data_IF_136511163769
#
_entry.id   IF_136511163769
#
_cell.length_a   1.000
_cell.length_b   1.000
_cell.length_c   1.000
_cell.angle_alpha   90.00
_cell.angle_beta   90.00
_cell.angle_gamma   90.00
#
_symmetry.space_group_name_H-M   'P 1'
#
loop_
_entity.id
_entity.type
_entity.pdbx_description
1 polymer ?
2 polymer ?
#
# COMPACT_ATOMS: atom_id res chain seq x y z
N UNK A 1 -11.57 -15.34 -22.18
CA UNK A 1 -11.25 -15.75 -20.80
C UNK A 1 -12.06 -14.88 -19.85
N UNK A 2 -13.36 -14.89 -20.06
CA UNK A 2 -14.22 -13.83 -19.50
C UNK A 2 -14.69 -14.12 -18.09
N UNK A 3 -15.16 -13.05 -17.49
CA UNK A 3 -15.63 -12.86 -16.17
C UNK A 3 -16.62 -13.85 -15.57
N UNK A 4 -17.04 -13.43 -14.42
CA UNK A 4 -18.19 -13.83 -13.59
C UNK A 4 -18.63 -12.42 -13.15
N UNK A 5 -19.83 -11.95 -13.25
CA UNK A 5 -20.07 -10.51 -13.05
C UNK A 5 -20.41 -10.08 -11.63
N UNK A 6 -19.95 -8.87 -11.34
CA UNK A 6 -20.28 -8.07 -10.14
C UNK A 6 -20.47 -6.65 -10.69
N UNK A 7 -21.47 -5.94 -10.20
CA UNK A 7 -21.70 -4.54 -10.59
C UNK A 7 -20.56 -3.64 -10.16
N UNK A 8 -20.37 -2.54 -10.91
CA UNK A 8 -19.34 -1.56 -10.65
C UNK A 8 -19.33 -0.60 -9.51
N UNK A 9 -20.28 -0.46 -8.62
CA UNK A 9 -20.04 0.23 -7.31
C UNK A 9 -21.22 -0.06 -6.40
N UNK A 10 -20.95 -0.72 -5.28
CA UNK A 10 -22.09 -1.17 -4.43
C UNK A 10 -22.24 -0.25 -3.24
N UNK A 11 -22.76 0.93 -3.49
CA UNK A 11 -22.71 2.06 -2.54
C UNK A 11 -23.66 1.86 -1.37
N UNK A 12 -23.09 1.93 -0.18
CA UNK A 12 -23.83 1.87 1.08
C UNK A 12 -23.80 3.19 1.86
N UNK A 13 -24.48 3.11 2.99
CA UNK A 13 -24.63 4.21 3.96
C UNK A 13 -24.14 3.64 5.29
N UNK A 14 -22.94 4.03 5.67
CA UNK A 14 -22.31 3.53 6.90
C UNK A 14 -23.40 3.27 7.96
N UNK A 15 -23.16 2.28 8.81
CA UNK A 15 -24.26 1.87 9.73
C UNK A 15 -25.16 0.83 9.08
N UNK A 16 -25.89 1.18 8.03
CA UNK A 16 -26.94 0.37 7.43
C UNK A 16 -26.62 -1.03 6.96
N UNK A 17 -26.76 -1.33 5.65
CA UNK A 17 -26.44 -2.62 5.05
C UNK A 17 -26.26 -2.50 3.54
N UNK A 18 -25.69 -3.55 2.95
CA UNK A 18 -25.47 -3.66 1.51
C UNK A 18 -24.88 -5.02 1.11
N UNK A 19 -25.48 -5.56 0.06
CA UNK A 19 -25.15 -6.89 -0.48
C UNK A 19 -24.53 -6.72 -1.85
N UNK A 20 -23.89 -7.74 -2.38
CA UNK A 20 -23.19 -7.62 -3.67
C UNK A 20 -23.19 -8.95 -4.40
N UNK A 21 -23.50 -8.95 -5.68
CA UNK A 21 -23.62 -10.19 -6.46
C UNK A 21 -22.35 -10.52 -7.25
N UNK A 22 -22.41 -11.69 -7.82
CA UNK A 22 -21.43 -12.41 -8.67
C UNK A 22 -22.36 -13.26 -9.56
N UNK A 23 -22.32 -13.15 -10.87
CA UNK A 23 -23.15 -14.00 -11.75
C UNK A 23 -22.26 -14.75 -12.72
N UNK A 24 -22.40 -16.07 -12.74
CA UNK A 24 -21.53 -16.91 -13.59
C UNK A 24 -22.31 -17.81 -14.54
N UNK A 25 -21.59 -18.74 -15.18
CA UNK A 25 -22.16 -19.73 -16.09
C UNK A 25 -22.50 -21.00 -15.32
N UNK A 26 -23.35 -21.83 -15.92
CA UNK A 26 -23.85 -23.07 -15.33
C UNK A 26 -22.76 -23.86 -14.59
N UNK A 27 -21.58 -23.83 -15.13
CA UNK A 27 -20.40 -24.47 -14.48
C UNK A 27 -19.76 -23.49 -13.50
N UNK A 28 -19.30 -22.38 -14.09
CA UNK A 28 -18.50 -21.39 -13.34
C UNK A 28 -19.49 -20.55 -12.52
N UNK A 29 -19.66 -21.01 -11.31
CA UNK A 29 -20.54 -20.59 -10.25
C UNK A 29 -21.63 -21.71 -10.12
N UNK A 30 -22.42 -21.75 -11.16
CA UNK A 30 -23.59 -22.59 -11.32
C UNK A 30 -23.54 -23.91 -10.60
N UNK A 31 -22.62 -24.77 -11.01
CA UNK A 31 -22.49 -26.11 -10.52
C UNK A 31 -21.66 -26.35 -9.31
N UNK A 32 -20.46 -25.82 -9.20
CA UNK A 32 -19.46 -26.37 -8.25
C UNK A 32 -19.47 -25.75 -6.87
N UNK A 33 -20.49 -24.99 -6.52
CA UNK A 33 -20.58 -24.27 -5.25
C UNK A 33 -19.26 -24.15 -4.48
N UNK A 34 -18.21 -23.63 -5.08
CA UNK A 34 -17.02 -23.19 -4.35
C UNK A 34 -16.75 -21.69 -4.55
N UNK A 35 -17.73 -20.88 -4.88
CA UNK A 35 -17.46 -19.43 -5.04
C UNK A 35 -16.78 -18.91 -3.79
N UNK A 36 -15.96 -17.89 -3.96
CA UNK A 36 -15.28 -17.19 -2.84
C UNK A 36 -15.17 -15.70 -3.12
N UNK A 37 -14.86 -14.93 -2.08
CA UNK A 37 -14.75 -13.44 -2.20
C UNK A 37 -13.47 -12.91 -1.58
N UNK A 38 -12.74 -12.07 -2.31
CA UNK A 38 -11.47 -11.51 -1.83
C UNK A 38 -11.55 -9.98 -1.68
N UNK A 39 -11.46 -9.59 -0.40
CA UNK A 39 -11.62 -8.15 -0.10
C UNK A 39 -10.29 -7.49 -0.47
N UNK A 40 -10.24 -7.07 -1.75
CA UNK A 40 -9.02 -6.34 -2.18
C UNK A 40 -9.25 -4.91 -1.66
N UNK A 41 -8.30 -4.54 -0.81
CA UNK A 41 -8.24 -3.17 -0.29
C UNK A 41 -7.39 -2.33 -1.23
N UNK A 42 -8.08 -1.60 -2.08
CA UNK A 42 -7.55 -0.48 -2.84
C UNK A 42 -6.05 -0.46 -3.04
N UNK A 43 -5.56 -1.23 -4.00
CA UNK A 43 -4.14 -1.35 -4.29
C UNK A 43 -3.37 -2.42 -3.55
N UNK A 44 -3.71 -2.72 -2.34
CA UNK A 44 -3.08 -3.67 -1.43
C UNK A 44 -3.29 -5.14 -1.80
N UNK A 45 -2.92 -6.01 -0.87
CA UNK A 45 -3.24 -7.43 -0.80
C UNK A 45 -4.72 -7.68 -0.47
N UNK A 46 -5.29 -8.69 -1.09
CA UNK A 46 -6.72 -8.95 -1.12
C UNK A 46 -7.42 -9.86 -0.15
N UNK A 47 -6.79 -10.47 0.80
CA UNK A 47 -7.38 -11.29 1.85
C UNK A 47 -8.77 -11.82 1.62
N UNK A 48 -8.91 -13.16 1.55
CA UNK A 48 -10.19 -13.82 1.27
C UNK A 48 -11.10 -13.64 2.49
N UNK A 49 -12.36 -13.37 2.23
CA UNK A 49 -13.35 -13.14 3.26
C UNK A 49 -14.52 -14.10 3.25
N UNK A 50 -14.65 -14.94 2.26
CA UNK A 50 -15.65 -16.01 2.19
C UNK A 50 -15.03 -17.12 1.29
N UNK A 51 -14.64 -18.19 1.95
CA UNK A 51 -14.08 -19.32 1.14
C UNK A 51 -15.26 -20.27 0.96
N UNK A 52 -15.47 -20.78 -0.23
CA UNK A 52 -16.42 -21.92 -0.38
C UNK A 52 -17.81 -21.56 0.11
N UNK A 53 -18.46 -20.80 -0.75
CA UNK A 53 -19.80 -20.31 -0.74
C UNK A 53 -20.19 -19.46 0.46
N UNK A 54 -20.22 -20.10 1.61
CA UNK A 54 -20.78 -19.52 2.83
C UNK A 54 -19.77 -19.60 3.97
N UNK A 55 -18.93 -20.65 3.94
CA UNK A 55 -17.95 -20.81 5.03
C UNK A 55 -16.98 -19.64 5.15
N UNK A 56 -17.01 -19.11 6.34
CA UNK A 56 -16.28 -18.00 6.93
C UNK A 56 -14.91 -18.39 7.47
N UNK A 57 -13.87 -17.73 6.95
CA UNK A 57 -12.54 -17.72 7.55
C UNK A 57 -12.56 -17.32 9.02
N UNK A 58 -11.51 -17.73 9.74
CA UNK A 58 -11.28 -17.33 11.13
C UNK A 58 -10.62 -15.95 11.20
N UNK A 59 -10.15 -15.48 10.05
CA UNK A 59 -9.53 -14.16 9.91
C UNK A 59 -10.47 -13.09 9.38
N UNK A 60 -11.76 -13.32 9.54
CA UNK A 60 -12.82 -12.38 9.05
C UNK A 60 -13.93 -12.24 10.07
N UNK A 61 -14.70 -11.14 9.99
CA UNK A 61 -15.85 -10.88 10.83
C UNK A 61 -17.25 -11.33 10.42
N UNK A 62 -18.12 -11.30 11.45
CA UNK A 62 -19.46 -11.90 11.44
C UNK A 62 -20.46 -11.23 10.52
N UNK A 63 -20.50 -9.93 10.47
CA UNK A 63 -21.45 -9.19 9.62
C UNK A 63 -21.19 -9.43 8.13
N UNK A 64 -20.22 -10.30 7.87
CA UNK A 64 -19.85 -10.59 6.45
C UNK A 64 -20.47 -11.91 5.99
N UNK A 65 -20.72 -12.09 4.68
CA UNK A 65 -21.22 -13.42 4.23
C UNK A 65 -21.47 -13.60 2.75
N UNK A 66 -22.03 -14.79 2.41
CA UNK A 66 -22.38 -15.18 1.05
C UNK A 66 -23.49 -16.20 0.92
N UNK A 67 -24.27 -16.07 -0.15
CA UNK A 67 -25.44 -16.92 -0.45
C UNK A 67 -25.43 -17.28 -1.94
N UNK A 68 -25.39 -18.58 -2.13
CA UNK A 68 -25.35 -19.21 -3.46
C UNK A 68 -26.77 -19.31 -4.00
N UNK A 69 -27.03 -18.60 -5.10
CA UNK A 69 -28.39 -18.64 -5.69
C UNK A 69 -28.55 -19.87 -6.60
N UNK A 70 -27.84 -19.79 -7.71
CA UNK A 70 -27.94 -20.76 -8.81
C UNK A 70 -26.84 -20.41 -9.82
N UNK A 71 -26.96 -19.21 -10.36
CA UNK A 71 -25.93 -18.65 -11.25
C UNK A 71 -25.31 -17.41 -10.60
N UNK A 72 -26.18 -16.67 -9.94
CA UNK A 72 -25.80 -15.52 -9.10
C UNK A 72 -25.38 -16.04 -7.73
N UNK A 73 -24.58 -15.26 -7.06
CA UNK A 73 -23.96 -15.52 -5.77
C UNK A 73 -23.72 -14.16 -5.10
N UNK A 74 -24.06 -14.06 -3.82
CA UNK A 74 -24.04 -12.72 -3.19
C UNK A 74 -23.40 -12.68 -1.82
N UNK A 75 -22.80 -11.53 -1.58
CA UNK A 75 -22.18 -11.09 -0.35
C UNK A 75 -23.24 -10.28 0.44
N UNK A 76 -23.17 -10.48 1.75
CA UNK A 76 -24.16 -9.85 2.68
C UNK A 76 -23.34 -9.04 3.68
N UNK A 77 -23.49 -7.74 3.55
CA UNK A 77 -22.71 -6.81 4.40
C UNK A 77 -23.65 -6.01 5.28
N UNK A 78 -23.79 -6.41 6.56
CA UNK A 78 -24.63 -5.49 7.41
C UNK A 78 -23.79 -4.82 8.49
N UNK A 79 -24.21 -3.59 8.83
CA UNK A 79 -23.59 -2.86 9.97
C UNK A 79 -22.38 -2.06 9.46
N UNK A 80 -22.50 -1.74 8.19
CA UNK A 80 -21.55 -1.00 7.38
C UNK A 80 -20.45 -0.28 8.14
N UNK A 81 -19.38 -1.01 8.44
CA UNK A 81 -18.11 -0.44 8.88
C UNK A 81 -17.44 0.33 7.72
N UNK A 82 -16.74 1.38 8.04
CA UNK A 82 -16.03 2.20 7.04
C UNK A 82 -14.82 1.50 6.45
N UNK A 83 -14.36 0.45 7.13
CA UNK A 83 -13.27 -0.40 6.63
C UNK A 83 -13.71 -0.86 5.22
N UNK A 84 -14.99 -1.27 5.25
CA UNK A 84 -15.51 -2.09 4.13
C UNK A 84 -15.62 -1.24 2.87
N UNK A 85 -14.97 -0.07 2.93
CA UNK A 85 -14.71 0.55 1.56
C UNK A 85 -13.60 -0.32 0.99
N UNK A 86 -13.87 -0.94 -0.15
CA UNK A 86 -12.93 -1.80 -0.86
C UNK A 86 -13.41 -2.19 -2.25
N UNK A 87 -12.58 -2.95 -2.94
CA UNK A 87 -12.94 -3.58 -4.24
C UNK A 87 -13.02 -5.09 -3.90
N UNK A 88 -14.14 -5.68 -4.24
CA UNK A 88 -14.30 -7.10 -3.85
C UNK A 88 -14.41 -7.98 -5.09
N UNK A 89 -13.68 -9.11 -5.03
CA UNK A 89 -13.83 -10.06 -6.17
C UNK A 89 -14.53 -11.31 -5.72
N UNK A 90 -15.33 -11.88 -6.60
CA UNK A 90 -15.90 -13.23 -6.40
C UNK A 90 -15.13 -14.17 -7.34
N UNK A 91 -15.21 -15.45 -7.06
CA UNK A 91 -14.51 -16.44 -7.88
C UNK A 91 -15.19 -17.80 -7.78
N UNK A 92 -15.26 -18.45 -8.94
CA UNK A 92 -15.83 -19.80 -9.00
C UNK A 92 -14.96 -20.73 -9.82
N UNK A 93 -15.59 -21.73 -10.40
CA UNK A 93 -14.86 -22.93 -10.90
C UNK A 93 -15.60 -23.42 -12.13
N UNK A 94 -14.83 -23.86 -13.10
CA UNK A 94 -15.37 -24.27 -14.41
C UNK A 94 -15.08 -25.72 -14.71
N UNK A 95 -14.07 -26.25 -14.03
CA UNK A 95 -13.61 -27.61 -14.21
C UNK A 95 -12.13 -27.77 -13.97
N UNK A 96 -11.50 -28.48 -14.89
CA UNK A 96 -10.09 -28.74 -15.05
C UNK A 96 -9.12 -27.94 -14.21
N UNK A 97 -9.38 -27.78 -12.93
CA UNK A 97 -8.57 -27.08 -11.95
C UNK A 97 -8.47 -25.58 -12.28
N UNK A 98 -9.43 -25.11 -13.08
CA UNK A 98 -9.44 -23.63 -13.31
C UNK A 98 -10.22 -23.00 -12.13
N UNK A 99 -9.87 -21.77 -11.81
CA UNK A 99 -10.77 -20.91 -11.01
C UNK A 99 -10.90 -19.55 -11.75
N UNK A 100 -12.11 -19.01 -11.68
CA UNK A 100 -12.46 -17.84 -12.49
C UNK A 100 -13.36 -16.88 -11.72
N UNK A 101 -12.79 -15.70 -11.53
CA UNK A 101 -13.26 -14.61 -10.70
C UNK A 101 -13.92 -13.54 -11.63
N UNK A 102 -14.66 -12.66 -10.95
CA UNK A 102 -15.38 -11.63 -11.65
C UNK A 102 -15.27 -10.19 -11.29
N UNK A 103 -14.62 -9.43 -12.16
CA UNK A 103 -14.50 -7.99 -12.17
C UNK A 103 -14.05 -7.34 -10.87
N UNK A 104 -14.99 -7.26 -9.94
CA UNK A 104 -14.78 -6.50 -8.69
C UNK A 104 -15.95 -5.52 -8.53
N UNK A 105 -16.22 -5.22 -7.28
CA UNK A 105 -17.31 -4.27 -6.93
C UNK A 105 -16.72 -3.35 -5.86
N UNK A 106 -16.68 -2.08 -6.20
CA UNK A 106 -16.16 -1.00 -5.36
C UNK A 106 -17.24 -0.54 -4.39
N UNK A 107 -17.25 -1.15 -3.21
CA UNK A 107 -18.30 -0.78 -2.24
C UNK A 107 -17.78 0.47 -1.50
N UNK A 108 -18.57 1.50 -1.69
CA UNK A 108 -18.45 2.86 -1.22
C UNK A 108 -19.29 3.10 0.03
N UNK A 109 -18.70 3.62 1.08
CA UNK A 109 -19.45 3.85 2.34
C UNK A 109 -19.69 5.34 2.54
N UNK A 110 -20.89 5.75 2.12
CA UNK A 110 -21.35 7.14 2.37
C UNK A 110 -21.72 7.24 3.84
N UNK A 111 -21.74 8.43 4.42
CA UNK A 111 -22.14 8.63 5.80
C UNK A 111 -21.05 8.89 6.80
N UNK A 112 -19.81 8.62 6.45
CA UNK A 112 -18.65 8.84 7.32
C UNK A 112 -18.25 10.33 7.29
N UNK A 113 -17.89 10.85 8.45
CA UNK A 113 -17.72 12.30 8.61
C UNK A 113 -16.48 12.87 7.98
N UNK A 114 -16.55 14.19 7.81
CA UNK A 114 -15.50 15.05 7.29
C UNK A 114 -14.49 15.30 8.42
N UNK A 115 -13.25 15.22 8.07
CA UNK A 115 -12.14 15.46 9.01
C UNK A 115 -11.25 16.53 8.38
N UNK A 116 -10.43 17.19 9.20
CA UNK A 116 -9.62 18.31 8.69
C UNK A 116 -8.13 18.06 8.91
N UNK A 117 -7.35 18.46 7.92
CA UNK A 117 -5.98 17.97 7.74
C UNK A 117 -5.01 18.43 8.80
N UNK A 118 -4.37 17.46 9.45
CA UNK A 118 -3.45 17.85 10.57
C UNK A 118 -2.08 18.17 10.04
N UNK A 119 -1.94 19.36 9.48
CA UNK A 119 -0.73 19.92 8.91
C UNK A 119 0.43 19.99 9.92
N UNK A 120 1.50 19.31 9.58
CA UNK A 120 2.71 19.26 10.41
C UNK A 120 3.94 19.61 9.60
N UNK A 121 4.40 20.85 9.73
CA UNK A 121 5.53 21.35 8.94
C UNK A 121 6.81 20.95 9.70
N UNK A 122 7.76 20.41 8.95
CA UNK A 122 9.04 20.01 9.60
C UNK A 122 10.14 20.92 9.07
N UNK A 123 11.24 20.90 9.79
CA UNK A 123 12.50 21.49 9.31
C UNK A 123 13.65 20.49 9.23
N UNK A 124 14.58 20.77 8.32
CA UNK A 124 15.82 20.03 8.15
C UNK A 124 16.51 19.63 9.44
N UNK A 125 16.82 18.34 9.51
CA UNK A 125 17.60 17.71 10.55
C UNK A 125 19.05 18.18 10.57
N UNK A 126 19.61 18.05 11.79
CA UNK A 126 21.03 18.37 12.05
C UNK A 126 21.82 17.59 10.99
N UNK A 127 21.58 16.28 11.11
CA UNK A 127 22.09 15.32 10.12
C UNK A 127 21.19 15.49 8.89
N UNK A 128 21.35 16.64 8.24
CA UNK A 128 20.88 16.81 6.85
C UNK A 128 21.72 17.95 6.25
N UNK A 129 21.64 19.02 7.06
CA UNK A 129 22.53 20.19 6.70
C UNK A 129 23.98 19.75 6.85
N UNK A 130 24.18 18.61 7.53
CA UNK A 130 25.55 18.09 7.68
C UNK A 130 26.13 17.72 6.31
N UNK A 131 25.22 17.31 5.45
CA UNK A 131 25.53 16.87 4.09
C UNK A 131 25.23 18.01 3.12
N UNK A 132 24.79 19.11 3.73
CA UNK A 132 24.58 20.37 2.97
C UNK A 132 23.33 20.33 2.11
N UNK A 133 22.34 19.64 2.62
CA UNK A 133 21.02 19.46 1.99
C UNK A 133 19.97 20.09 2.92
N UNK A 134 18.84 20.52 2.34
CA UNK A 134 17.71 20.82 3.30
C UNK A 134 16.39 20.71 2.56
N UNK A 135 15.83 19.50 2.58
CA UNK A 135 14.47 19.28 2.07
C UNK A 135 13.53 19.55 3.25
N UNK A 136 12.33 20.00 2.98
CA UNK A 136 11.34 20.35 3.98
C UNK A 136 10.09 19.54 3.62
N UNK A 137 9.69 18.72 4.55
CA UNK A 137 8.48 17.93 4.38
C UNK A 137 7.35 18.55 5.22
N UNK A 138 6.29 18.83 4.46
CA UNK A 138 5.01 19.15 5.16
C UNK A 138 4.36 17.77 5.30
N UNK A 139 3.94 17.46 6.50
CA UNK A 139 2.99 16.34 6.73
C UNK A 139 1.58 16.96 6.61
N UNK A 140 0.69 16.22 5.98
CA UNK A 140 -0.75 16.56 6.00
C UNK A 140 -1.54 15.28 6.31
N UNK A 141 -1.93 15.08 7.58
CA UNK A 141 -2.64 13.75 7.75
C UNK A 141 -4.10 13.84 8.14
N UNK A 142 -4.61 12.71 8.62
CA UNK A 142 -5.90 12.44 9.22
C UNK A 142 -7.09 13.20 8.69
N UNK A 143 -7.18 13.51 7.43
CA UNK A 143 -8.32 14.28 6.88
C UNK A 143 -9.35 13.42 6.18
N UNK A 144 -10.54 14.03 5.96
CA UNK A 144 -11.59 13.37 5.15
C UNK A 144 -12.56 14.40 4.59
N UNK A 145 -12.95 14.35 3.32
CA UNK A 145 -12.44 13.48 2.27
C UNK A 145 -11.08 13.90 1.75
N UNK A 146 -10.71 13.30 0.63
CA UNK A 146 -9.33 13.41 0.10
C UNK A 146 -9.13 14.45 -0.97
N UNK A 147 -9.91 15.51 -0.90
CA UNK A 147 -9.81 16.65 -1.81
C UNK A 147 -9.09 17.78 -1.06
N UNK A 148 -7.76 17.68 -1.08
CA UNK A 148 -6.88 18.66 -0.45
C UNK A 148 -6.09 19.43 -1.51
N UNK A 149 -5.47 20.51 -1.06
CA UNK A 149 -4.59 21.35 -1.89
C UNK A 149 -3.45 21.89 -1.04
N UNK A 150 -2.22 21.58 -1.45
CA UNK A 150 -1.04 22.04 -0.70
C UNK A 150 -0.20 22.88 -1.67
N UNK A 151 0.04 24.08 -1.18
CA UNK A 151 0.88 25.05 -1.88
C UNK A 151 1.80 25.64 -0.79
N UNK A 152 3.03 25.89 -1.22
CA UNK A 152 4.08 26.38 -0.34
C UNK A 152 4.36 27.88 -0.61
N UNK A 153 4.64 28.46 0.57
CA UNK A 153 5.08 29.91 0.45
C UNK A 153 6.53 29.92 0.91
N UNK A 154 7.19 31.01 0.63
CA UNK A 154 8.57 31.22 1.16
C UNK A 154 8.17 31.79 2.54
N UNK A 155 8.26 33.07 2.57
CA UNK A 155 7.73 33.96 3.63
C UNK A 155 7.32 35.17 2.75
N UNK A 156 6.03 35.31 2.60
CA UNK A 156 5.47 36.21 1.56
C UNK A 156 5.59 35.51 0.21
N UNK A 157 4.90 36.03 -0.76
CA UNK A 157 4.63 35.63 -2.11
C UNK A 157 5.00 34.29 -2.68
N UNK A 158 3.96 33.60 -3.20
CA UNK A 158 3.95 32.19 -3.52
C UNK A 158 5.22 31.57 -4.01
N UNK A 159 5.82 30.71 -3.16
CA UNK A 159 7.18 30.16 -3.53
C UNK A 159 7.04 28.69 -3.89
N UNK A 160 6.79 28.53 -5.17
CA UNK A 160 6.60 27.21 -5.81
C UNK A 160 7.86 26.90 -6.62
N UNK A 161 8.02 25.64 -6.97
CA UNK A 161 9.23 25.10 -7.59
C UNK A 161 10.08 24.60 -6.40
N UNK A 162 10.42 23.34 -6.52
CA UNK A 162 11.11 22.62 -5.42
C UNK A 162 9.98 21.74 -4.81
N UNK A 163 8.81 22.35 -4.90
CA UNK A 163 7.58 21.71 -4.42
C UNK A 163 7.27 20.61 -5.45
N UNK A 164 7.31 19.42 -4.88
CA UNK A 164 6.96 18.16 -5.62
C UNK A 164 6.15 17.43 -4.54
N UNK A 165 4.91 17.14 -4.89
CA UNK A 165 3.84 16.82 -3.94
C UNK A 165 3.43 15.36 -3.98
N UNK A 166 2.49 14.99 -3.09
CA UNK A 166 2.00 13.57 -3.09
C UNK A 166 0.49 13.57 -3.04
N UNK A 167 -0.13 12.48 -3.46
CA UNK A 167 -1.58 12.38 -3.68
C UNK A 167 -2.25 11.44 -2.69
N UNK A 168 -3.18 11.99 -1.89
CA UNK A 168 -3.59 11.43 -0.62
C UNK A 168 -3.93 9.97 -0.54
N UNK A 169 -3.09 9.23 0.20
CA UNK A 169 -3.40 7.80 0.46
C UNK A 169 -4.44 7.65 1.56
N UNK A 170 -5.21 6.58 1.50
CA UNK A 170 -6.01 6.14 2.69
C UNK A 170 -4.96 5.67 3.72
N UNK A 171 -5.16 6.01 4.97
CA UNK A 171 -4.27 5.56 6.06
C UNK A 171 -4.79 4.17 6.48
N UNK A 172 -4.78 3.91 7.77
CA UNK A 172 -5.26 2.59 8.27
C UNK A 172 -6.58 2.77 9.02
N UNK A 173 -7.32 3.74 8.53
CA UNK A 173 -8.61 4.15 9.11
C UNK A 173 -9.65 4.12 7.99
N UNK A 174 -9.44 5.03 7.08
CA UNK A 174 -10.30 5.48 6.00
C UNK A 174 -10.35 7.02 6.30
N UNK A 175 -9.16 7.54 6.21
CA UNK A 175 -8.82 8.95 6.37
C UNK A 175 -7.58 9.11 5.46
N UNK A 176 -7.27 10.32 5.05
CA UNK A 176 -6.16 10.51 4.10
C UNK A 176 -4.86 10.90 4.73
N UNK A 177 -3.82 10.79 3.89
CA UNK A 177 -2.42 11.00 4.22
C UNK A 177 -1.63 11.53 3.01
N UNK A 178 -1.13 12.74 3.17
CA UNK A 178 -0.40 13.45 2.12
C UNK A 178 0.93 13.98 2.64
N UNK A 179 1.88 14.03 1.74
CA UNK A 179 3.15 14.72 1.97
C UNK A 179 3.33 15.85 0.93
N UNK A 180 4.25 16.72 1.34
CA UNK A 180 4.74 17.80 0.45
C UNK A 180 6.24 17.91 0.68
N UNK A 181 6.97 18.35 -0.36
CA UNK A 181 8.41 18.63 -0.07
C UNK A 181 8.93 19.72 -0.97
N UNK A 182 9.58 20.65 -0.27
CA UNK A 182 10.32 21.77 -0.91
C UNK A 182 11.78 21.41 -0.62
N UNK A 183 12.63 21.59 -1.61
CA UNK A 183 14.04 21.17 -1.47
C UNK A 183 14.91 22.42 -1.58
N UNK A 184 15.30 22.89 -0.41
CA UNK A 184 16.21 24.00 -0.26
C UNK A 184 17.68 23.51 -0.34
N UNK A 185 18.47 24.55 -0.42
CA UNK A 185 19.92 24.60 -0.20
C UNK A 185 20.14 25.61 0.94
N UNK A 186 20.90 25.19 1.94
CA UNK A 186 21.08 25.95 3.19
C UNK A 186 21.31 27.44 2.93
N UNK A 187 22.21 27.66 1.98
CA UNK A 187 22.62 28.98 1.49
C UNK A 187 21.51 29.54 0.61
N UNK A 188 20.30 29.25 1.04
CA UNK A 188 19.06 29.76 0.40
C UNK A 188 17.94 29.53 1.42
N UNK A 189 18.41 29.04 2.57
CA UNK A 189 17.54 28.80 3.75
C UNK A 189 17.81 29.84 4.83
N UNK A 190 18.92 30.55 4.65
CA UNK A 190 19.24 31.64 5.63
C UNK A 190 19.05 33.00 4.96
N UNK A 191 18.43 32.93 3.81
CA UNK A 191 18.16 34.10 2.94
C UNK A 191 16.63 34.06 2.77
N UNK A 192 16.03 34.05 3.94
CA UNK A 192 14.60 33.95 4.20
C UNK A 192 14.40 34.07 5.71
N UNK A 193 13.22 34.48 6.13
CA UNK A 193 13.00 34.79 7.55
C UNK A 193 12.13 33.72 8.20
N UNK A 194 11.21 33.20 7.40
CA UNK A 194 10.36 32.08 7.77
C UNK A 194 9.98 31.36 6.46
N UNK A 195 9.19 30.33 6.62
CA UNK A 195 8.74 29.44 5.56
C UNK A 195 7.32 28.98 5.83
N UNK A 196 6.55 28.77 4.73
CA UNK A 196 5.16 28.29 5.03
C UNK A 196 4.82 27.03 4.26
N UNK A 197 3.84 26.31 4.81
CA UNK A 197 3.20 25.17 4.20
C UNK A 197 1.68 25.42 4.35
N UNK A 198 1.08 25.70 3.20
CA UNK A 198 -0.35 26.03 3.18
C UNK A 198 -1.14 24.85 2.61
N UNK A 199 -2.05 24.37 3.44
CA UNK A 199 -3.00 23.32 3.12
C UNK A 199 -4.41 23.90 3.04
N UNK A 200 -5.05 23.80 1.90
CA UNK A 200 -6.46 24.13 1.69
C UNK A 200 -7.24 22.81 1.70
N UNK A 201 -8.41 22.82 2.28
CA UNK A 201 -9.23 21.59 2.39
C UNK A 201 -10.68 22.02 2.58
N UNK A 202 -11.55 21.51 1.74
CA UNK A 202 -12.97 21.83 1.69
C UNK A 202 -13.33 23.21 2.18
N UNK A 203 -12.49 24.20 1.92
CA UNK A 203 -12.72 25.59 2.32
C UNK A 203 -11.89 25.98 3.53
N UNK A 204 -12.01 25.20 4.59
CA UNK A 204 -11.12 25.38 5.76
C UNK A 204 -9.68 25.29 5.19
N UNK A 205 -8.95 26.39 5.26
CA UNK A 205 -7.50 26.31 5.01
C UNK A 205 -6.73 26.42 6.34
N UNK A 206 -5.53 25.91 6.27
CA UNK A 206 -4.50 25.87 7.28
C UNK A 206 -3.20 26.35 6.55
N UNK A 207 -2.42 27.08 7.29
CA UNK A 207 -1.10 27.52 6.84
C UNK A 207 -0.21 27.42 8.08
N UNK A 208 0.86 26.66 7.96
CA UNK A 208 1.77 26.47 9.12
C UNK A 208 3.17 26.91 8.72
N UNK A 209 3.99 27.18 9.73
CA UNK A 209 5.26 27.90 9.53
C UNK A 209 6.48 27.27 10.16
N UNK A 210 7.59 27.27 9.42
CA UNK A 210 8.90 27.00 10.02
C UNK A 210 9.76 28.28 9.84
N UNK A 211 10.37 28.65 10.94
CA UNK A 211 11.41 29.69 10.92
C UNK A 211 12.75 28.98 11.10
N UNK A 212 13.78 29.55 10.50
CA UNK A 212 15.16 29.15 10.72
C UNK A 212 15.58 29.00 12.16
N UNK A 213 14.91 29.62 13.11
CA UNK A 213 15.23 29.59 14.53
C UNK A 213 14.99 28.24 15.18
N UNK A 214 15.84 27.25 14.95
CA UNK A 214 15.71 25.97 15.67
C UNK A 214 17.06 25.60 16.28
N UNK A 215 16.92 24.89 17.40
CA UNK A 215 18.10 24.15 17.94
C UNK A 215 18.66 23.38 16.72
N UNK A 216 17.81 22.49 16.24
CA UNK A 216 18.08 21.59 15.11
C UNK A 216 19.16 20.59 15.53
N UNK B 1 -1.82 -17.16 10.02
CA UNK B 1 -1.04 -16.66 8.88
C UNK B 1 -1.72 -15.48 8.24
N UNK B 2 -0.92 -14.54 7.74
CA UNK B 2 -1.45 -13.31 7.15
C UNK B 2 -0.78 -12.99 5.82
N UNK B 3 0.52 -12.80 5.92
CA UNK B 3 1.35 -12.33 4.81
C UNK B 3 2.46 -13.33 4.50
N UNK B 4 2.97 -13.20 3.31
CA UNK B 4 4.09 -13.96 2.75
C UNK B 4 5.01 -12.90 2.12
N UNK B 5 6.29 -13.14 2.17
CA UNK B 5 7.29 -12.18 1.74
C UNK B 5 7.50 -12.18 0.23
N UNK B 6 7.40 -10.98 -0.32
CA UNK B 6 7.65 -10.72 -1.74
C UNK B 6 8.28 -9.33 -1.97
N UNK B 7 9.12 -9.27 -2.99
CA UNK B 7 9.81 -8.04 -3.38
C UNK B 7 8.85 -6.96 -3.84
N UNK B 8 9.13 -5.73 -3.45
CA UNK B 8 8.64 -4.55 -4.22
C UNK B 8 9.14 -4.66 -5.65
N UNK B 9 9.29 -3.53 -6.34
CA UNK B 9 9.43 -3.56 -7.82
C UNK B 9 10.45 -4.60 -8.28
N UNK B 10 9.95 -5.46 -9.14
CA UNK B 10 10.70 -6.54 -9.80
C UNK B 10 10.51 -6.29 -11.30
N UNK B 11 11.63 -6.02 -11.97
CA UNK B 11 11.52 -5.41 -13.30
C UNK B 11 12.67 -5.66 -14.25
N UNK B 12 12.38 -5.18 -15.48
CA UNK B 12 13.38 -5.25 -16.57
C UNK B 12 12.77 -4.73 -17.86
N UNK B 13 13.59 -4.80 -18.88
CA UNK B 13 13.17 -4.53 -20.26
C UNK B 13 12.52 -5.81 -20.81
N UNK B 14 12.14 -5.67 -22.08
CA UNK B 14 11.51 -6.77 -22.83
C UNK B 14 12.69 -7.65 -23.24
N UNK B 15 12.62 -8.90 -22.85
CA UNK B 15 13.81 -9.78 -23.11
C UNK B 15 14.34 -10.16 -21.72
N UNK B 16 14.49 -9.12 -20.91
CA UNK B 16 14.93 -9.38 -19.51
C UNK B 16 14.03 -10.50 -18.97
N UNK B 17 14.60 -11.52 -18.38
CA UNK B 17 13.80 -12.56 -17.69
C UNK B 17 13.76 -12.21 -16.19
N UNK B 18 12.57 -11.78 -15.77
CA UNK B 18 12.39 -11.42 -14.35
C UNK B 18 11.99 -12.68 -13.56
N UNK B 19 12.36 -12.60 -12.30
CA UNK B 19 12.09 -13.64 -11.30
C UNK B 19 11.62 -12.85 -10.06
N UNK B 20 10.74 -13.50 -9.37
CA UNK B 20 9.97 -12.95 -8.25
C UNK B 20 9.88 -14.11 -7.27
N UNK B 21 9.58 -13.85 -6.03
CA UNK B 21 9.66 -14.93 -5.01
C UNK B 21 8.79 -14.60 -3.83
N UNK B 22 8.46 -15.65 -3.08
CA UNK B 22 7.42 -15.59 -2.04
C UNK B 22 7.76 -16.60 -0.96
N UNK B 23 8.52 -16.04 0.00
CA UNK B 23 8.98 -16.75 1.20
C UNK B 23 7.95 -16.69 2.31
N UNK B 24 8.02 -17.64 3.23
CA UNK B 24 7.11 -17.63 4.41
C UNK B 24 7.79 -18.22 5.63
N UNK B 25 7.00 -18.82 6.50
CA UNK B 25 7.55 -19.51 7.69
C UNK B 25 7.17 -20.98 7.72
N UNK B 26 8.05 -21.82 8.23
CA UNK B 26 8.27 -23.21 8.02
C UNK B 26 7.29 -24.25 7.61
N UNK B 27 6.01 -24.16 7.77
CA UNK B 27 5.08 -25.05 6.96
C UNK B 27 4.21 -24.12 6.16
N UNK B 28 2.97 -24.42 5.86
CA UNK B 28 2.09 -23.52 5.10
C UNK B 28 2.69 -23.19 3.73
N UNK B 29 3.88 -22.67 3.72
CA UNK B 29 4.78 -22.66 2.52
C UNK B 29 5.96 -23.54 2.95
N UNK B 30 5.94 -24.71 2.35
CA UNK B 30 6.87 -25.79 2.74
C UNK B 30 6.00 -26.87 3.40
N UNK B 31 6.11 -28.06 2.84
CA UNK B 31 5.33 -29.23 3.33
C UNK B 31 4.04 -29.16 2.47
N UNK B 32 3.41 -28.01 2.62
CA UNK B 32 2.44 -27.56 1.61
C UNK B 32 3.22 -27.44 0.29
N UNK B 33 3.16 -28.51 -0.50
CA UNK B 33 3.82 -28.51 -1.83
C UNK B 33 2.77 -27.90 -2.78
N UNK B 34 2.71 -26.59 -2.60
CA UNK B 34 1.62 -25.79 -3.17
C UNK B 34 1.92 -24.33 -2.83
N UNK B 35 1.32 -23.49 -3.61
CA UNK B 35 1.21 -22.05 -3.51
C UNK B 35 0.18 -21.75 -4.63
N UNK B 36 0.15 -20.55 -5.09
CA UNK B 36 -0.60 -20.26 -6.36
C UNK B 36 -0.28 -18.82 -6.73
N UNK B 37 -0.17 -18.53 -8.02
CA UNK B 37 0.19 -17.13 -8.41
C UNK B 37 -0.97 -16.35 -8.97
N UNK B 38 -0.85 -15.01 -9.00
CA UNK B 38 -1.95 -14.14 -9.47
C UNK B 38 -1.54 -12.82 -10.15
N UNK B 39 -2.00 -12.68 -11.35
CA UNK B 39 -1.74 -11.62 -12.32
C UNK B 39 -2.82 -10.53 -12.19
N UNK B 40 -2.40 -9.43 -11.61
CA UNK B 40 -3.25 -8.22 -11.47
C UNK B 40 -2.79 -7.28 -12.57
N UNK B 41 -3.68 -6.56 -13.19
CA UNK B 41 -3.25 -5.59 -14.24
C UNK B 41 -3.53 -4.16 -13.83
N UNK B 42 -4.41 -3.47 -14.53
CA UNK B 42 -5.05 -2.24 -13.96
C UNK B 42 -6.28 -2.83 -13.22
N UNK B 43 -7.43 -2.66 -13.83
CA UNK B 43 -8.65 -3.34 -13.35
C UNK B 43 -8.60 -4.82 -13.80
N UNK B 44 -8.36 -4.99 -15.08
CA UNK B 44 -8.55 -6.22 -15.81
C UNK B 44 -8.37 -7.51 -15.04
N UNK B 45 -9.48 -7.98 -14.54
CA UNK B 45 -9.86 -9.10 -13.79
C UNK B 45 -8.90 -10.11 -13.18
N UNK B 46 -8.24 -9.72 -12.09
CA UNK B 46 -7.21 -10.46 -11.40
C UNK B 46 -7.21 -11.96 -11.50
N UNK B 47 -6.34 -12.48 -12.37
CA UNK B 47 -6.36 -13.90 -12.75
C UNK B 47 -5.31 -14.75 -12.07
N UNK B 48 -5.60 -16.05 -11.91
CA UNK B 48 -4.70 -17.04 -11.36
C UNK B 48 -3.78 -17.55 -12.49
N UNK B 49 -2.52 -17.70 -12.12
CA UNK B 49 -1.57 -18.49 -12.89
C UNK B 49 -0.89 -19.42 -11.85
N UNK B 50 0.02 -20.23 -12.32
CA UNK B 50 0.79 -21.12 -11.41
C UNK B 50 -0.21 -21.68 -10.37
N UNK B 51 -0.74 -22.80 -10.78
CA UNK B 51 -1.70 -23.63 -10.05
C UNK B 51 -0.85 -24.71 -9.37
N UNK B 52 -1.26 -25.01 -8.16
CA UNK B 52 -0.38 -25.77 -7.21
C UNK B 52 0.99 -25.16 -7.37
N UNK B 53 2.10 -25.81 -7.15
CA UNK B 53 3.41 -25.13 -7.23
C UNK B 53 3.82 -24.72 -8.63
N UNK B 54 3.23 -25.29 -9.68
CA UNK B 54 3.72 -25.02 -11.03
C UNK B 54 2.77 -25.21 -12.18
N UNK B 55 1.84 -26.14 -12.08
CA UNK B 55 1.04 -26.48 -13.30
C UNK B 55 0.32 -25.20 -13.71
N UNK B 56 0.11 -25.01 -15.00
CA UNK B 56 -0.56 -23.81 -15.52
C UNK B 56 -2.04 -24.05 -15.78
N UNK B 57 -2.78 -22.94 -15.71
CA UNK B 57 -4.19 -22.93 -16.10
C UNK B 57 -4.37 -22.85 -17.62
N UNK B 58 -3.75 -23.81 -18.26
CA UNK B 58 -3.83 -24.09 -19.70
C UNK B 58 -3.56 -22.89 -20.57
N UNK B 59 -4.47 -21.93 -20.61
CA UNK B 59 -4.42 -20.76 -21.45
C UNK B 59 -3.19 -19.90 -21.38
N UNK B 60 -2.40 -20.07 -20.33
CA UNK B 60 -1.26 -19.24 -19.97
C UNK B 60 0.02 -19.64 -20.71
N UNK B 61 0.68 -18.66 -21.30
CA UNK B 61 1.92 -18.83 -22.03
C UNK B 61 2.98 -19.63 -21.28
N UNK B 62 3.49 -20.62 -22.01
CA UNK B 62 4.44 -21.63 -21.56
C UNK B 62 5.59 -20.96 -20.77
N UNK B 63 5.91 -19.76 -21.21
CA UNK B 63 6.99 -18.97 -20.61
C UNK B 63 6.59 -18.26 -19.32
N UNK B 64 5.62 -18.82 -18.63
CA UNK B 64 5.30 -18.45 -17.24
C UNK B 64 5.64 -19.69 -16.39
N UNK B 65 6.54 -19.46 -15.45
CA UNK B 65 7.02 -20.62 -14.64
C UNK B 65 6.95 -20.31 -13.16
N UNK B 66 6.91 -21.35 -12.34
CA UNK B 66 6.82 -21.22 -10.87
C UNK B 66 7.42 -22.47 -10.23
N UNK B 67 8.07 -22.31 -9.09
CA UNK B 67 8.87 -23.41 -8.48
C UNK B 67 9.19 -23.14 -7.02
N UNK B 68 9.60 -24.16 -6.27
CA UNK B 68 9.81 -24.07 -4.83
C UNK B 68 11.14 -24.60 -4.30
N UNK B 69 11.57 -23.93 -3.24
CA UNK B 69 12.78 -24.29 -2.48
C UNK B 69 12.58 -23.80 -1.03
N UNK B 70 12.64 -24.77 -0.13
CA UNK B 70 12.38 -24.57 1.30
C UNK B 70 11.07 -23.81 1.47
N UNK B 71 11.23 -22.62 2.02
CA UNK B 71 10.11 -21.73 2.36
C UNK B 71 9.85 -20.65 1.33
N UNK B 72 10.52 -20.74 0.21
CA UNK B 72 10.50 -19.77 -0.89
C UNK B 72 9.88 -20.39 -2.14
N UNK B 73 8.90 -19.67 -2.70
CA UNK B 73 8.32 -20.05 -4.02
C UNK B 73 8.65 -18.95 -5.01
N UNK B 74 8.83 -19.25 -6.29
CA UNK B 74 9.28 -18.27 -7.27
C UNK B 74 8.70 -18.39 -8.67
N UNK B 75 8.36 -17.19 -9.17
CA UNK B 75 7.79 -17.03 -10.52
C UNK B 75 8.91 -16.49 -11.42
N UNK B 76 8.94 -17.01 -12.64
CA UNK B 76 9.90 -16.59 -13.65
C UNK B 76 9.16 -16.23 -14.94
N UNK B 77 9.27 -14.95 -15.26
CA UNK B 77 8.77 -14.39 -16.52
C UNK B 77 10.02 -14.36 -17.43
N UNK B 78 10.15 -15.51 -18.08
CA UNK B 78 11.17 -15.77 -19.08
C UNK B 78 10.80 -14.93 -20.32
N UNK B 79 11.67 -14.01 -20.65
CA UNK B 79 11.56 -13.19 -21.85
C UNK B 79 10.46 -12.15 -21.76
N UNK B 80 10.56 -11.31 -20.72
CA UNK B 80 9.61 -10.24 -20.44
C UNK B 80 9.01 -9.70 -21.75
N UNK B 81 7.72 -9.54 -21.67
CA UNK B 81 6.86 -9.08 -22.77
C UNK B 81 6.07 -7.89 -22.22
N UNK B 82 6.07 -6.79 -22.91
CA UNK B 82 5.45 -5.52 -22.58
C UNK B 82 4.22 -5.51 -21.71
N UNK B 83 3.24 -6.28 -22.13
CA UNK B 83 1.92 -6.35 -21.49
C UNK B 83 2.00 -7.16 -20.21
N UNK B 84 3.21 -7.27 -19.66
CA UNK B 84 3.42 -8.13 -18.48
C UNK B 84 3.43 -7.23 -17.25
N UNK B 85 3.35 -5.91 -17.55
CA UNK B 85 3.28 -5.05 -16.30
C UNK B 85 2.05 -5.51 -15.51
N UNK B 86 2.28 -5.89 -14.26
CA UNK B 86 1.26 -6.41 -13.35
C UNK B 86 1.68 -6.41 -11.88
N UNK B 87 0.76 -6.86 -11.02
CA UNK B 87 1.07 -7.16 -9.60
C UNK B 87 0.93 -8.68 -9.45
N UNK B 88 1.73 -9.25 -8.56
CA UNK B 88 1.78 -10.71 -8.38
C UNK B 88 1.56 -11.11 -6.93
N UNK B 89 0.53 -11.96 -6.78
CA UNK B 89 0.22 -12.45 -5.39
C UNK B 89 0.22 -13.97 -5.34
N UNK B 90 0.88 -14.52 -4.32
CA UNK B 90 0.91 -15.94 -4.02
C UNK B 90 -0.03 -16.32 -2.86
N UNK B 91 -0.72 -17.45 -2.99
CA UNK B 91 -1.51 -18.00 -1.87
C UNK B 91 -1.00 -19.36 -1.39
N UNK B 92 -1.41 -19.77 -0.18
CA UNK B 92 -1.05 -21.12 0.33
C UNK B 92 -2.14 -22.01 0.87
N UNK B 93 -2.23 -22.30 2.19
CA UNK B 93 -3.35 -23.01 2.79
C UNK B 93 -3.23 -23.46 4.25
N UNK B 94 -4.41 -23.73 4.86
CA UNK B 94 -4.50 -23.95 6.33
C UNK B 94 -5.89 -24.50 6.63
N UNK B 95 -5.88 -25.72 7.15
CA UNK B 95 -7.06 -26.58 7.29
C UNK B 95 -7.97 -26.51 6.07
N UNK B 96 -9.15 -27.09 6.22
CA UNK B 96 -10.20 -27.04 5.17
C UNK B 96 -10.78 -25.61 5.17
N UNK B 97 -9.86 -24.66 5.32
CA UNK B 97 -10.23 -23.34 5.91
C UNK B 97 -9.62 -22.21 5.10
N UNK B 98 -8.66 -21.49 5.72
CA UNK B 98 -8.24 -20.20 5.18
C UNK B 98 -6.74 -20.16 4.85
N UNK B 99 -6.44 -19.05 4.17
CA UNK B 99 -5.23 -18.90 3.38
C UNK B 99 -4.71 -17.48 3.23
N UNK B 100 -3.42 -17.50 2.88
CA UNK B 100 -2.53 -16.37 2.90
C UNK B 100 -1.89 -16.07 1.55
N UNK B 101 -1.70 -14.77 1.40
CA UNK B 101 -1.21 -14.11 0.21
C UNK B 101 0.09 -13.39 0.59
N UNK B 102 0.91 -13.18 -0.42
CA UNK B 102 2.17 -12.41 -0.21
C UNK B 102 1.88 -10.92 -0.36
N UNK B 103 2.90 -10.14 -0.05
CA UNK B 103 2.83 -8.65 -0.11
C UNK B 103 3.27 -8.28 -1.54
N UNK B 104 2.36 -8.63 -2.42
CA UNK B 104 2.48 -8.66 -3.83
C UNK B 104 3.67 -7.97 -4.44
N UNK B 105 4.27 -8.64 -5.41
CA UNK B 105 5.29 -7.99 -6.29
C UNK B 105 4.57 -7.11 -7.30
N UNK B 106 5.32 -6.22 -7.91
CA UNK B 106 4.87 -5.38 -9.02
C UNK B 106 6.00 -5.45 -10.06
N UNK B 107 5.63 -5.84 -11.28
CA UNK B 107 6.62 -5.95 -12.35
C UNK B 107 6.60 -4.71 -13.24
N UNK B 108 7.67 -3.92 -13.10
CA UNK B 108 7.79 -2.77 -14.03
C UNK B 108 8.66 -3.14 -15.22
N UNK B 109 8.19 -2.72 -16.40
CA UNK B 109 9.03 -2.85 -17.62
C UNK B 109 9.61 -1.45 -17.84
N UNK B 110 10.91 -1.40 -17.66
CA UNK B 110 11.70 -0.17 -17.61
C UNK B 110 11.47 0.78 -18.79
N UNK B 111 11.33 2.04 -18.44
CA UNK B 111 11.36 3.15 -19.42
C UNK B 111 12.73 3.84 -19.20
N UNK B 112 12.85 4.32 -17.97
CA UNK B 112 14.03 5.12 -17.61
C UNK B 112 14.96 4.34 -16.70
N UNK B 113 16.16 4.87 -16.58
CA UNK B 113 17.16 4.39 -15.63
C UNK B 113 16.58 4.34 -14.23
N UNK B 114 16.98 3.28 -13.52
CA UNK B 114 16.53 2.98 -12.18
C UNK B 114 17.03 4.03 -11.17
N UNK B 115 16.35 3.97 -10.04
CA UNK B 115 16.55 4.97 -8.98
C UNK B 115 15.95 4.32 -7.72
N UNK B 116 16.73 4.42 -6.69
CA UNK B 116 16.39 3.73 -5.42
C UNK B 116 16.66 4.79 -4.34
N UNK B 117 15.77 4.73 -3.35
CA UNK B 117 15.34 5.95 -2.67
C UNK B 117 16.38 6.80 -1.99
N UNK B 118 16.15 8.12 -2.11
CA UNK B 118 16.86 9.06 -1.20
C UNK B 118 15.84 9.37 -0.11
N UNK B 119 16.07 8.55 0.92
CA UNK B 119 15.33 8.52 2.19
C UNK B 119 15.93 9.64 3.04
N UNK B 120 15.10 10.30 3.82
CA UNK B 120 15.60 11.27 4.81
C UNK B 120 14.59 11.26 5.95
N UNK B 121 15.12 10.92 7.11
CA UNK B 121 14.26 10.79 8.31
C UNK B 121 14.36 12.09 9.12
N UNK B 122 13.16 12.59 9.40
CA UNK B 122 13.04 13.81 10.25
C UNK B 122 12.66 13.38 11.66
N UNK B 123 12.98 14.25 12.59
CA UNK B 123 12.51 14.15 13.99
C UNK B 123 11.36 15.12 14.19
N UNK B 124 10.90 15.22 15.43
CA UNK B 124 9.76 16.09 15.76
C UNK B 124 10.23 17.53 15.89
N UNK B 125 9.39 18.43 15.40
CA UNK B 125 9.63 19.88 15.55
C UNK B 125 9.26 20.30 16.98
N UNK B 126 10.03 21.27 17.42
CA UNK B 126 9.86 21.93 18.73
C UNK B 126 8.39 22.28 18.93
N UNK B 127 7.79 22.89 17.93
CA UNK B 127 6.31 22.98 17.86
C UNK B 127 5.70 21.68 18.40
N UNK B 128 5.71 20.67 17.56
CA UNK B 128 5.14 19.35 17.84
C UNK B 128 5.30 18.97 19.30
N UNK B 129 6.54 19.10 19.77
CA UNK B 129 6.88 18.68 21.16
C UNK B 129 6.21 19.59 22.18
N UNK B 130 6.14 20.86 21.86
CA UNK B 130 5.56 21.89 22.75
C UNK B 130 4.05 21.89 22.70
N UNK B 131 3.54 21.19 21.71
CA UNK B 131 2.12 20.90 21.57
C UNK B 131 1.84 19.61 22.37
N UNK B 132 2.97 18.98 22.72
CA UNK B 132 2.89 17.67 23.44
C UNK B 132 2.36 16.65 22.43
N UNK B 133 2.99 16.67 21.26
CA UNK B 133 2.75 15.70 20.18
C UNK B 133 4.10 15.07 19.76
N UNK B 134 4.03 13.91 19.11
CA UNK B 134 5.25 13.30 18.53
C UNK B 134 4.94 12.53 17.25
N UNK B 135 5.75 12.80 16.23
CA UNK B 135 5.61 12.18 14.91
C UNK B 135 6.89 12.29 14.09
N UNK B 136 7.22 11.23 13.36
CA UNK B 136 8.46 11.17 12.58
C UNK B 136 8.20 10.70 11.13
N UNK B 137 8.66 11.53 10.23
CA UNK B 137 8.42 11.42 8.79
C UNK B 137 9.67 10.93 8.05
N UNK B 138 9.42 9.80 7.39
CA UNK B 138 10.43 9.13 6.55
C UNK B 138 10.05 9.57 5.12
N UNK B 139 10.85 10.49 4.62
CA UNK B 139 10.59 11.04 3.28
C UNK B 139 11.44 10.18 2.34
N UNK B 140 10.66 9.41 1.60
CA UNK B 140 11.33 8.50 0.61
C UNK B 140 11.01 9.01 -0.78
N UNK B 141 11.99 9.78 -1.35
CA UNK B 141 11.81 10.33 -2.71
C UNK B 141 12.91 9.99 -3.70
N UNK B 142 12.56 10.14 -4.98
CA UNK B 142 13.43 10.06 -6.14
C UNK B 142 13.75 8.62 -6.57
N UNK B 143 12.72 7.80 -6.68
CA UNK B 143 12.83 6.42 -7.14
C UNK B 143 12.21 6.17 -8.53
N UNK B 144 12.62 5.01 -9.01
CA UNK B 144 11.99 4.34 -10.17
C UNK B 144 12.44 2.88 -10.14
N UNK B 145 11.53 1.94 -10.13
CA UNK B 145 10.08 2.08 -10.19
C UNK B 145 9.44 2.41 -8.86
N UNK B 146 8.13 2.56 -8.84
CA UNK B 146 7.34 2.93 -7.71
C UNK B 146 7.02 1.96 -6.63
N UNK B 147 7.74 0.85 -6.44
CA UNK B 147 7.49 -0.03 -5.29
C UNK B 147 8.71 -0.14 -4.37
N UNK B 148 8.57 0.49 -3.21
CA UNK B 148 9.54 0.51 -2.12
C UNK B 148 8.88 -0.19 -0.90
N UNK B 149 9.70 -0.56 0.04
CA UNK B 149 9.18 -1.20 1.26
C UNK B 149 9.67 -0.36 2.42
N UNK B 150 8.72 0.03 3.25
CA UNK B 150 8.97 0.95 4.36
C UNK B 150 8.79 0.28 5.70
N UNK B 151 9.88 -0.18 6.29
CA UNK B 151 9.84 -0.76 7.64
C UNK B 151 10.35 0.29 8.63
N UNK B 152 9.75 0.33 9.81
CA UNK B 152 10.23 1.14 10.93
C UNK B 152 10.60 0.18 12.09
N UNK B 153 11.52 0.74 12.91
CA UNK B 153 11.98 -0.12 14.05
C UNK B 153 12.73 0.64 15.12
N UNK B 154 12.13 0.57 16.31
CA UNK B 154 12.61 1.27 17.51
C UNK B 154 13.55 0.33 18.27
N UNK B 155 14.71 0.87 18.61
CA UNK B 155 15.76 0.12 19.32
C UNK B 155 15.92 -1.30 18.78
N UNK B 156 16.06 -1.37 17.46
CA UNK B 156 16.28 -2.63 16.74
C UNK B 156 14.98 -3.38 16.47
N UNK B 157 14.08 -3.39 17.44
CA UNK B 157 12.84 -4.15 17.35
C UNK B 157 11.85 -3.49 16.39
N UNK B 158 11.41 -4.30 15.42
CA UNK B 158 10.44 -3.88 14.41
C UNK B 158 9.21 -3.36 15.14
N UNK B 159 8.64 -2.31 14.55
CA UNK B 159 7.49 -1.67 15.30
C UNK B 159 6.33 -1.36 14.37
N UNK B 160 5.14 -1.13 14.95
CA UNK B 160 3.91 -0.94 14.19
C UNK B 160 2.94 0.12 14.68
N UNK B 161 2.73 0.27 15.95
CA UNK B 161 1.84 1.14 16.64
C UNK B 161 1.13 2.30 15.96
N UNK B 162 1.73 3.00 15.05
CA UNK B 162 1.07 4.16 14.41
C UNK B 162 1.86 4.58 13.18
N UNK B 163 2.18 3.58 12.37
CA UNK B 163 2.99 3.80 11.17
C UNK B 163 1.98 3.89 10.01
N UNK B 164 2.42 4.68 9.03
CA UNK B 164 1.62 4.72 7.77
C UNK B 164 2.58 4.92 6.60
N UNK B 165 2.16 4.48 5.42
CA UNK B 165 2.97 4.61 4.22
C UNK B 165 2.19 5.02 2.98
N UNK B 166 2.29 6.31 2.74
CA UNK B 166 1.66 6.96 1.57
C UNK B 166 2.18 6.34 0.29
N UNK B 167 1.33 5.64 -0.44
CA UNK B 167 1.66 5.11 -1.78
C UNK B 167 2.04 6.23 -2.75
N UNK B 168 2.87 5.88 -3.74
CA UNK B 168 3.47 6.77 -4.70
C UNK B 168 2.82 7.99 -5.30
N UNK B 169 3.72 8.76 -5.97
CA UNK B 169 3.41 9.95 -6.76
C UNK B 169 4.49 10.10 -7.85
N UNK B 170 4.03 10.26 -9.07
CA UNK B 170 4.89 10.56 -10.22
C UNK B 170 5.30 12.03 -10.14
N UNK B 171 6.32 12.27 -9.33
CA UNK B 171 6.87 13.64 -9.20
C UNK B 171 7.37 14.11 -10.56
N UNK B 172 7.03 15.32 -10.90
CA UNK B 172 7.28 16.02 -12.13
C UNK B 172 8.45 15.64 -12.98
N UNK B 173 9.50 15.03 -12.47
CA UNK B 173 10.58 14.52 -13.36
C UNK B 173 10.35 13.04 -13.66
N UNK B 174 9.13 12.59 -13.43
CA UNK B 174 8.68 11.24 -13.75
C UNK B 174 8.97 10.23 -12.64
N UNK B 175 10.03 10.48 -11.89
CA UNK B 175 10.43 9.58 -10.79
C UNK B 175 9.35 9.63 -9.73
N UNK B 176 9.47 8.85 -8.67
CA UNK B 176 8.43 8.72 -7.66
C UNK B 176 8.80 9.26 -6.28
N UNK B 177 7.74 9.30 -5.45
CA UNK B 177 7.87 9.76 -4.06
C UNK B 177 6.77 9.17 -3.19
N UNK B 178 7.16 8.85 -1.96
CA UNK B 178 6.34 8.30 -0.92
C UNK B 178 6.78 8.77 0.48
N UNK B 179 5.88 8.54 1.43
CA UNK B 179 6.06 8.95 2.82
C UNK B 179 5.74 7.80 3.78
N UNK B 180 6.12 8.05 5.02
CA UNK B 180 5.77 7.09 6.11
C UNK B 180 5.94 7.84 7.42
N UNK B 181 5.16 7.45 8.43
CA UNK B 181 5.23 8.22 9.71
C UNK B 181 4.91 7.37 10.92
N UNK B 182 5.70 7.60 11.97
CA UNK B 182 5.39 7.07 13.32
C UNK B 182 4.70 8.21 14.09
N UNK B 183 3.68 7.85 14.83
CA UNK B 183 3.00 8.81 15.74
C UNK B 183 3.11 8.24 17.15
N UNK B 184 3.81 9.01 17.97
CA UNK B 184 4.13 8.64 19.34
C UNK B 184 3.87 9.88 20.23
N UNK B 185 4.11 9.59 21.47
CA UNK B 185 4.17 10.64 22.53
C UNK B 185 5.65 10.93 22.67
N UNK B 186 5.96 12.01 23.35
CA UNK B 186 7.32 12.20 23.91
C UNK B 186 7.56 11.27 25.09
N UNK B 187 6.52 10.57 25.52
CA UNK B 187 6.67 9.42 26.47
C UNK B 187 7.52 8.41 25.67
N UNK B 188 6.84 7.86 24.69
CA UNK B 188 7.33 6.93 23.69
C UNK B 188 8.60 7.34 22.97
N UNK B 189 8.70 8.56 22.49
CA UNK B 189 9.93 9.03 21.81
C UNK B 189 11.05 9.21 22.82
N UNK B 190 10.73 9.65 24.05
CA UNK B 190 11.87 9.94 24.96
C UNK B 190 12.50 8.68 25.50
N UNK B 191 11.71 7.61 25.66
CA UNK B 191 12.28 6.38 26.27
C UNK B 191 13.00 5.44 25.35
N UNK B 192 13.37 5.81 24.13
CA UNK B 192 14.12 4.89 23.23
C UNK B 192 15.44 5.52 22.77
N UNK B 193 16.41 4.67 22.45
CA UNK B 193 17.78 5.12 22.19
C UNK B 193 17.90 5.68 20.75
N UNK B 194 17.34 4.87 19.87
CA UNK B 194 17.38 5.14 18.43
C UNK B 194 16.10 4.57 17.81
N UNK B 195 15.69 5.23 16.76
CA UNK B 195 14.53 4.81 15.94
C UNK B 195 15.02 4.75 14.49
N UNK B 196 14.54 3.81 13.69
CA UNK B 196 14.90 3.89 12.25
C UNK B 196 13.78 3.71 11.25
N UNK B 197 14.16 4.02 10.00
CA UNK B 197 13.33 3.89 8.81
C UNK B 197 14.15 3.18 7.73
N UNK B 198 13.61 2.07 7.28
CA UNK B 198 14.25 1.15 6.34
C UNK B 198 13.44 0.99 5.05
N UNK B 199 14.09 1.27 3.95
CA UNK B 199 13.46 1.33 2.64
C UNK B 199 14.17 0.43 1.61
N UNK B 200 13.50 -0.69 1.38
CA UNK B 200 13.80 -1.69 0.37
C UNK B 200 13.31 -1.31 -1.03
N UNK B 201 14.12 -1.59 -2.04
CA UNK B 201 13.69 -1.37 -3.45
C UNK B 201 14.69 -1.90 -4.45
N UNK B 202 14.43 -3.08 -5.00
CA UNK B 202 15.26 -3.81 -5.92
C UNK B 202 16.65 -4.16 -5.44
N UNK B 203 16.63 -4.91 -4.33
CA UNK B 203 17.84 -5.40 -3.66
C UNK B 203 18.28 -4.34 -2.65
N UNK B 204 18.65 -3.20 -3.20
CA UNK B 204 19.09 -2.05 -2.39
C UNK B 204 18.05 -1.79 -1.31
N UNK B 205 18.50 -1.94 -0.10
CA UNK B 205 17.76 -1.67 1.15
C UNK B 205 18.52 -0.67 2.01
N UNK B 206 17.93 0.50 2.22
CA UNK B 206 18.63 1.58 2.99
C UNK B 206 17.92 1.86 4.30
N UNK B 207 18.64 2.42 5.26
CA UNK B 207 18.16 2.57 6.65
C UNK B 207 18.64 3.90 7.21
N UNK B 208 17.88 4.47 8.15
CA UNK B 208 18.24 5.76 8.78
C UNK B 208 17.87 5.72 10.26
N UNK B 209 18.80 6.13 11.11
CA UNK B 209 18.64 6.01 12.56
C UNK B 209 18.67 7.35 13.28
N UNK B 210 17.52 7.78 13.77
CA UNK B 210 17.40 9.04 14.51
C UNK B 210 17.17 8.83 16.00
N UNK B 211 17.93 9.62 16.75
CA UNK B 211 17.97 9.62 18.20
C UNK B 211 17.15 10.77 18.82
N UNK B 212 16.78 10.53 20.09
CA UNK B 212 16.13 11.54 20.92
C UNK B 212 17.05 12.57 21.55
N UNK B 213 16.85 13.79 21.08
CA UNK B 213 17.36 15.00 21.69
C UNK B 213 16.18 16.00 21.75
N UNK B 214 16.06 16.54 22.92
CA UNK B 214 14.91 17.26 23.43
C UNK B 214 14.92 18.74 23.10
N UNK B 215 15.98 19.20 22.48
CA UNK B 215 16.18 20.69 22.25
C UNK B 215 16.23 21.21 23.68
N UNK B 216 15.43 22.17 24.08
CA UNK B 216 15.37 22.67 25.47
C UNK B 216 15.05 24.16 25.53
C UNK C 1 -9.27 -25.08 -2.95
N UNK C 2 -8.56 -24.10 -3.49
CA UNK C 2 -7.73 -23.19 -2.73
C UNK C 2 -7.67 -21.87 -3.53
N UNK C 3 -8.91 -21.30 -3.60
CA UNK C 3 -9.08 -20.05 -4.38
C UNK C 3 -8.39 -20.01 -5.74
#
# INVERSE_FOLDING_TARGET
PSALTQPPSASGSLGQSVTISCTGTSSDVGGYNYVSWYQQHAGKAPKVIIYEVNKRPSGVPDRFSGSKSGNTASLTVSGLQAEDEADYYCSSYEGSDNFVFGTGTKVTVLGQPKANPTVTLFPPSSEELQANKATLVCLISDFYPGAVTVAWKADGSPVKAGVETTKPSKQSNNKYAASSYLSLTPEQWKSHRSYSCQVTHEGSTVEKTVAPTECS
PSALTQPPSASGSLGQSVTISCTGTSSDVGGYNYVSWYQQHAGKAPKVIIYEVNKRPSGVPDRFSGSKSGNTASLTVSGLQAEDEADYYCSSYEGSDNFVFGTGTKVTVLGQPKANPTVTLFPPSSEELQANKATLVCLISDFYPGAVTVAWKADGSPVKAGVETTKPSKQSNNKYAASSYLSLTPEQWKSHRSYSCQVTHEGSTVEKTVAPTECS
XHP
#
